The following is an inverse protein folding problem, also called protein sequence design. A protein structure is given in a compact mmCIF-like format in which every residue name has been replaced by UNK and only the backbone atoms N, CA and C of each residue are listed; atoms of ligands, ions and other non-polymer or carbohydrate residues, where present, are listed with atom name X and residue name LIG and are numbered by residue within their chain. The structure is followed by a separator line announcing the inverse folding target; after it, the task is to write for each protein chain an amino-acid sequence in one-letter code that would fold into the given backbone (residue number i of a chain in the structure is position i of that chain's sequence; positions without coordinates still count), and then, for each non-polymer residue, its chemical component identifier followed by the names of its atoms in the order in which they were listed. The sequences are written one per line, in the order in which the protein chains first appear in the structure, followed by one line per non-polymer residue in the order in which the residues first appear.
data_IF_978217780173
#
_entry.id   IF_978217780173
#
_cell.length_a   1.000
_cell.length_b   1.000
_cell.length_c   1.000
_cell.angle_alpha   90.00
_cell.angle_beta   90.00
_cell.angle_gamma   90.00
#
_symmetry.space_group_name_H-M   'P 1'
#
loop_
_entity.id
_entity.type
_entity.pdbx_description
1 polymer ?
#
# COMPACT_ATOMS: atom_id res chain seq x y z
N UNK A 1 -14.57 28.87 2.06
CA UNK A 1 -14.96 27.49 2.38
C UNK A 1 -15.72 27.11 1.30
N UNK A 2 -15.73 26.42 0.63
CA UNK A 2 -16.18 25.33 -0.76
C UNK A 2 -17.67 25.35 -0.28
N UNK A 3 -18.81 25.62 -1.07
CA UNK A 3 -20.34 25.60 -1.14
C UNK A 3 -20.45 23.90 -0.85
N UNK A 4 -21.50 23.54 -0.68
CA UNK A 4 -22.07 22.28 -0.65
C UNK A 4 -22.15 21.96 -1.93
N UNK A 5 -22.64 22.29 -2.80
CA UNK A 5 -22.93 22.42 -4.37
C UNK A 5 -21.36 22.06 -4.73
N UNK A 6 -20.48 22.85 -5.01
CA UNK A 6 -19.05 23.17 -5.13
C UNK A 6 -18.60 21.14 -4.58
N UNK A 7 -18.73 21.37 -3.21
CA UNK A 7 -18.24 19.76 -3.14
C UNK A 7 -19.10 18.49 -3.41
N UNK A 8 -20.40 18.60 -3.83
CA UNK A 8 -21.17 17.57 -4.68
C UNK A 8 -20.47 17.23 -5.94
N UNK A 9 -20.48 18.70 -6.72
CA UNK A 9 -19.48 18.59 -7.91
C UNK A 9 -18.12 17.65 -8.09
N UNK A 10 -17.64 17.81 -7.32
CA UNK A 10 -15.94 17.08 -6.94
C UNK A 10 -16.19 15.60 -5.96
N UNK A 11 -17.32 15.39 -5.65
CA UNK A 11 -17.84 14.12 -4.85
C UNK A 11 -17.79 12.99 -5.70
N UNK A 12 -17.00 12.58 -5.84
CA UNK A 12 -17.08 10.64 -6.75
C UNK A 12 -17.88 9.96 -5.85
N UNK A 13 -19.45 9.79 -6.39
CA UNK A 13 -20.31 8.86 -5.66
C UNK A 13 -20.30 7.54 -6.56
N UNK A 14 -21.11 6.39 -6.62
CA UNK A 14 -20.93 5.55 -7.29
C UNK A 14 -22.46 5.55 -8.08
N UNK A 15 -22.62 5.35 -9.16
CA UNK A 15 -23.93 5.60 -10.19
C UNK A 15 -24.49 4.54 -10.62
N UNK A 16 -25.88 4.86 -10.75
CA UNK A 16 -26.34 3.31 -11.17
C UNK A 16 -26.70 3.75 -12.55
N UNK A 17 -26.19 2.53 -13.14
CA UNK A 17 -26.78 2.22 -14.33
C UNK A 17 -28.37 1.69 -14.78
N UNK A 18 -28.98 2.35 -16.08
CA UNK A 18 -30.11 1.70 -16.00
C UNK A 18 -30.93 0.14 -16.46
N UNK A 19 -30.08 -0.41 -15.84
CA UNK A 19 -30.05 -1.73 -15.49
C UNK A 19 -30.00 -2.30 -13.72
N UNK A 20 -29.91 -1.19 -13.07
CA UNK A 20 -29.22 -1.45 -11.75
C UNK A 20 -28.17 -1.37 -11.04
N UNK A 21 -27.14 -1.64 -12.31
CA UNK A 21 -25.61 -2.01 -11.56
C UNK A 21 -25.03 -1.05 -11.15
N UNK A 22 -24.56 -0.90 -9.95
CA UNK A 22 -23.97 0.44 -8.96
C UNK A 22 -22.39 0.08 -10.11
N UNK A 23 -21.90 0.65 -10.25
CA UNK A 23 -20.88 1.25 -10.73
C UNK A 23 -20.11 2.36 -9.21
N UNK A 24 -18.81 1.42 -9.23
CA UNK A 24 -17.84 2.41 -8.18
C UNK A 24 -17.14 3.58 -9.38
N UNK A 25 -16.95 4.69 -8.72
CA UNK A 25 -15.94 5.76 -9.74
C UNK A 25 -14.95 5.50 -9.45
N UNK A 26 -14.20 6.12 -10.68
CA UNK A 26 -12.92 6.07 -11.18
C UNK A 26 -11.78 6.50 -9.78
N UNK A 27 -11.19 5.78 -9.26
CA UNK A 27 -10.31 5.91 -8.32
C UNK A 27 -9.65 7.44 -8.59
N UNK A 28 -9.58 7.87 -7.37
CA UNK A 28 -8.80 9.39 -7.41
C UNK A 28 -7.03 9.36 -7.83
N UNK A 29 -6.36 9.88 -8.35
CA UNK A 29 -5.04 9.93 -8.01
C UNK A 29 -4.77 10.11 -6.68
N UNK A 30 -3.77 9.44 -6.54
CA UNK A 30 -3.02 10.04 -4.90
C UNK A 30 -2.30 10.99 -5.12
N UNK A 31 -2.29 11.59 -3.38
CA UNK A 31 -1.69 13.26 -3.70
C UNK A 31 -0.12 12.95 -4.03
N UNK A 32 0.49 14.14 -4.23
CA UNK A 32 1.39 14.69 -4.70
C UNK A 32 2.61 14.42 -3.52
N UNK A 33 3.32 14.08 -3.60
CA UNK A 33 4.39 13.98 -2.15
C UNK A 33 4.68 15.27 -2.58
N UNK A 34 5.26 16.14 -0.98
CA UNK A 34 6.04 17.33 -1.07
C UNK A 34 7.76 16.82 -0.79
N UNK A 35 9.39 17.70 -1.74
CA UNK A 35 10.04 17.08 -1.67
C UNK A 35 10.18 16.44 -0.31
N UNK A 36 11.86 15.41 -0.52
CA UNK A 36 12.57 15.26 -0.22
C UNK A 36 13.19 15.82 1.13
N UNK A 37 13.07 15.06 2.07
CA UNK A 37 13.96 15.62 3.47
C UNK A 37 15.50 14.25 3.41
N UNK A 38 16.15 15.50 4.20
CA UNK A 38 17.45 14.73 4.61
C UNK A 38 17.27 14.09 5.88
N UNK A 39 17.54 13.02 6.16
CA UNK A 39 18.25 11.95 6.90
C UNK A 39 19.01 12.46 7.53
N UNK A 40 18.92 12.10 9.20
CA UNK A 40 20.73 12.50 9.78
C UNK A 40 20.72 11.15 9.76
N UNK A 41 22.27 10.99 9.10
CA UNK A 41 22.89 9.68 8.82
C UNK A 41 24.42 10.17 9.42
N UNK A 42 24.79 9.56 10.39
CA UNK A 42 26.04 9.37 10.89
C UNK A 42 27.56 9.25 10.07
N UNK A 43 27.52 8.24 9.34
CA UNK A 43 28.12 7.82 8.02
C UNK A 43 27.56 7.83 6.91
N UNK A 44 27.71 9.16 5.67
CA UNK A 44 27.10 9.35 4.58
C UNK A 44 27.79 8.23 3.77
N UNK A 45 28.92 8.20 3.55
CA UNK A 45 29.65 7.03 2.83
C UNK A 45 29.58 5.78 2.57
N UNK A 46 29.14 5.21 4.43
CA UNK A 46 29.02 4.00 4.54
C UNK A 46 27.25 3.73 3.89
N UNK A 47 26.80 4.72 4.14
CA UNK A 47 24.84 4.71 4.03
C UNK A 47 25.03 4.71 2.42
N UNK A 48 25.16 5.39 1.31
CA UNK A 48 25.16 4.79 -0.16
C UNK A 48 26.51 3.53 -0.38
N UNK A 49 27.27 3.41 0.51
CA UNK A 49 27.81 2.00 0.08
C UNK A 49 27.12 0.61 0.33
N UNK A 50 25.99 0.75 1.37
CA UNK A 50 24.44 0.19 1.92
C UNK A 50 23.89 0.14 0.66
N UNK A 51 23.28 1.51 -0.01
CA UNK A 51 22.22 1.25 -0.79
C UNK A 51 23.00 0.67 -2.03
N UNK A 52 24.27 0.92 -2.64
CA UNK A 52 24.95 -0.15 -4.07
C UNK A 52 24.78 -1.10 -3.49
N UNK A 53 25.21 -1.88 -2.74
CA UNK A 53 25.82 -2.94 -2.04
C UNK A 53 24.14 -3.91 -2.01
N UNK A 54 23.55 -3.25 -1.79
CA UNK A 54 21.47 -4.20 -2.11
C UNK A 54 21.25 -4.23 -3.19
N UNK A 55 21.53 -3.31 -3.82
CA UNK A 55 21.15 -3.46 -5.29
C UNK A 55 21.65 -4.53 -6.07
N UNK A 56 23.19 -4.32 -5.87
CA UNK A 56 23.70 -5.73 -6.37
C UNK A 56 23.56 -7.02 -5.96
N UNK A 57 23.14 -7.37 -4.46
CA UNK A 57 22.64 -8.51 -3.95
C UNK A 57 21.41 -8.73 -4.49
N UNK A 58 20.59 -8.14 -4.64
CA UNK A 58 19.05 -8.22 -5.48
C UNK A 58 19.39 -9.00 -7.05
N UNK A 59 20.53 -7.90 -7.78
CA UNK A 59 21.26 -8.44 -9.03
C UNK A 59 21.21 -9.39 -9.10
N UNK A 60 22.32 -10.29 -7.87
CA UNK A 60 22.75 -11.76 -7.54
C UNK A 60 21.88 -12.70 -7.67
N UNK A 61 21.24 -12.19 -6.28
CA UNK A 61 20.63 -13.47 -5.75
C UNK A 61 19.00 -13.81 -6.20
N UNK A 62 18.75 -12.34 -7.26
CA UNK A 62 17.16 -12.71 -7.91
C UNK A 62 17.24 -12.81 -9.04
N UNK A 63 18.16 -11.66 -9.76
CA UNK A 63 18.11 -11.69 -10.76
C UNK A 63 17.11 -11.01 -11.83
N UNK A 64 16.27 -11.32 -13.15
CA UNK A 64 16.12 -11.16 -13.98
C UNK A 64 15.77 -9.72 -14.27
N UNK A 65 14.48 -9.01 -13.72
CA UNK A 65 14.26 -7.72 -13.74
C UNK A 65 15.10 -7.28 -13.05
N UNK A 66 15.82 -7.88 -11.69
CA UNK A 66 16.77 -6.78 -10.77
C UNK A 66 17.96 -6.53 -11.89
N UNK A 67 18.11 -7.40 -12.56
CA UNK A 67 19.24 -6.58 -13.58
C UNK A 67 19.81 -5.38 -13.96
N UNK A 68 18.65 -4.89 -13.99
CA UNK A 68 18.73 -3.44 -14.37
C UNK A 68 17.85 -2.49 -13.22
N UNK A 69 17.43 -2.58 -12.60
CA UNK A 69 16.62 -2.20 -11.13
C UNK A 69 17.51 -0.92 -10.93
N UNK A 70 17.02 -0.25 -10.93
CA UNK A 70 17.53 1.32 -10.06
C UNK A 70 16.46 2.19 -9.45
N UNK A 71 16.24 2.02 -7.75
CA UNK A 71 15.53 2.74 -7.16
C UNK A 71 15.07 3.89 -7.27
N UNK A 72 14.20 4.79 -7.09
CA UNK A 72 14.02 5.70 -7.37
C UNK A 72 15.02 6.88 -6.33
N UNK A 73 15.25 6.32 -5.17
CA UNK A 73 15.64 7.30 -4.29
C UNK A 73 16.95 6.69 -3.88
N UNK A 74 17.53 5.73 -4.68
CA UNK A 74 18.90 5.60 -4.27
C UNK A 74 19.68 6.20 -5.39
N UNK A 75 19.71 7.03 -6.15
CA UNK A 75 20.24 7.69 -7.25
C UNK A 75 21.98 8.35 -6.70
N UNK A 76 22.70 7.87 -7.40
CA UNK A 76 23.89 9.07 -7.37
C UNK A 76 23.89 10.31 -7.59
N UNK A 77 24.71 11.10 -6.74
CA UNK A 77 25.20 12.55 -6.27
C UNK A 77 24.90 13.27 -8.05
N UNK A 78 25.50 12.68 -8.85
CA UNK A 78 25.36 13.11 -10.17
C UNK A 78 24.22 13.69 -10.62
N UNK A 79 23.34 12.76 -10.68
CA UNK A 79 21.97 12.96 -11.18
C UNK A 79 20.65 13.96 -10.33
N UNK A 80 21.25 14.25 -9.43
CA UNK A 80 20.10 15.53 -8.23
C UNK A 80 20.70 16.55 -8.51
N UNK A 81 20.15 16.74 -9.84
CA UNK A 81 19.94 18.49 -10.28
C UNK A 81 19.04 19.26 -9.44
N UNK A 82 19.47 20.06 -8.39
CA UNK A 82 17.87 20.50 -7.64
C UNK A 82 18.23 20.93 -6.03
N UNK A 83 19.73 20.20 -5.34
CA UNK A 83 20.20 21.08 -4.42
C UNK A 83 21.49 21.55 -4.77
N UNK A 84 21.73 22.75 -4.23
CA UNK A 84 22.72 23.78 -4.63
C UNK A 84 24.03 23.30 -4.20
N UNK A 85 24.02 21.81 -3.29
CA UNK A 85 25.36 21.43 -2.84
C UNK A 85 25.97 20.26 -3.37
N UNK A 86 27.31 19.92 -3.61
CA UNK A 86 27.99 18.80 -4.30
C UNK A 86 28.29 17.74 -3.39
N UNK A 87 27.55 17.61 -2.09
CA UNK A 87 27.24 16.29 -1.06
C UNK A 87 26.44 15.27 -1.22
N UNK A 88 26.83 14.06 -0.77
CA UNK A 88 25.61 12.94 -1.22
C UNK A 88 24.92 13.29 0.01
N UNK A 89 23.70 13.16 -0.12
CA UNK A 89 22.55 13.54 1.00
C UNK A 89 21.67 12.17 1.06
N UNK A 90 21.48 11.43 2.07
CA UNK A 90 20.93 10.84 2.46
C UNK A 90 19.02 11.31 2.82
N UNK A 91 18.12 10.68 2.19
CA UNK A 91 17.02 11.12 2.97
C UNK A 91 15.93 9.98 3.25
N UNK A 92 15.39 10.74 3.95
CA UNK A 92 14.18 9.66 4.42
C UNK A 92 13.26 8.59 3.92
N UNK A 93 13.08 9.05 2.65
CA UNK A 93 12.82 8.57 1.51
C UNK A 93 13.53 7.49 1.02
N UNK A 94 15.08 7.48 1.04
CA UNK A 94 15.76 6.38 1.04
C UNK A 94 16.02 5.93 1.77
N UNK A 95 16.35 6.19 2.78
CA UNK A 95 16.20 5.20 4.32
C UNK A 95 14.85 4.13 4.08
N UNK A 96 13.74 4.38 3.83
CA UNK A 96 12.28 3.82 3.96
C UNK A 96 12.76 3.00 2.82
N UNK A 97 13.05 3.17 1.49
CA UNK A 97 13.36 2.31 0.41
C UNK A 97 14.12 1.11 0.67
N UNK A 98 15.47 1.38 1.14
CA UNK A 98 16.35 1.03 2.12
C UNK A 98 15.37 -0.05 2.77
N UNK A 99 14.90 -0.01 3.78
CA UNK A 99 14.37 -0.46 5.05
C UNK A 99 13.38 -1.74 3.66
N UNK A 100 12.61 -1.40 2.89
CA UNK A 100 11.53 -1.85 2.53
C UNK A 100 12.00 -2.99 1.48
N UNK A 101 13.29 -2.50 0.89
CA UNK A 101 13.88 -3.83 -0.22
C UNK A 101 15.15 -4.74 0.77
N UNK A 102 15.74 -4.45 1.70
CA UNK A 102 16.31 -5.18 2.85
C UNK A 102 15.44 -5.91 3.56
N UNK A 103 14.65 -5.53 3.99
CA UNK A 103 13.39 -6.95 4.33
C UNK A 103 12.81 -7.73 3.11
N UNK A 104 12.51 -7.44 2.12
CA UNK A 104 12.62 -8.30 1.24
C UNK A 104 13.58 -9.39 0.80
N UNK A 105 14.79 -9.05 0.53
CA UNK A 105 15.97 -9.24 -0.02
C UNK A 105 15.95 -10.56 1.20
N UNK A 106 16.05 -9.94 2.92
CA UNK A 106 16.17 -11.11 3.47
C UNK A 106 15.11 -12.05 3.67
N UNK A 107 14.12 -11.52 3.30
CA UNK A 107 13.09 -13.06 3.52
C UNK A 107 13.31 -13.54 2.31
N UNK A 108 13.36 -13.39 1.22
CA UNK A 108 13.78 -14.26 0.16
C UNK A 108 14.85 -15.24 -0.07
N UNK A 109 15.98 -14.39 0.51
CA UNK A 109 17.44 -15.21 0.84
C UNK A 109 17.15 -16.63 2.02
N UNK A 110 16.45 -15.94 2.65
CA UNK A 110 16.08 -17.26 4.28
C UNK A 110 14.73 -18.11 3.51
N UNK A 111 14.10 -18.09 2.47
CA UNK A 111 13.03 -18.96 2.26
C UNK A 111 13.69 -19.57 0.45
N UNK A 112 14.59 -19.20 -0.09
CA UNK A 112 15.17 -19.78 -1.31
C UNK A 112 15.82 -20.91 -0.44
N UNK A 113 17.10 -20.83 0.69
CA UNK A 113 17.48 -22.16 1.32
C UNK A 113 16.74 -23.01 1.82
N UNK A 114 15.39 -22.89 2.16
CA UNK A 114 14.51 -24.37 1.80
C UNK A 114 14.25 -25.03 1.83
N UNK A 115 13.49 -25.85 1.38
CA UNK A 115 13.20 -27.42 0.81
C UNK A 115 12.03 -27.09 0.16
N UNK A 116 11.54 -27.23 -1.37
CA UNK A 116 10.04 -26.53 -1.48
C UNK A 116 9.10 -27.57 -1.21
N UNK A 117 8.19 -27.64 -0.73
CA UNK A 117 7.27 -28.44 -0.28
C UNK A 117 6.20 -28.75 -1.58
N UNK A 118 6.73 -28.62 -2.70
CA UNK A 118 5.74 -29.16 -4.09
C UNK A 118 7.12 -29.81 -5.15
N UNK A 119 8.45 -29.64 -4.20
CA UNK A 119 8.97 -30.59 -4.64
C UNK A 119 9.10 -32.01 -4.81
N UNK A 120 8.90 -33.26 -5.77
CA UNK A 120 8.03 -34.00 -5.11
C UNK A 120 9.49 -35.05 -5.15
N UNK A 121 10.76 -34.44 -4.94
CA UNK A 121 11.71 -34.65 -4.56
C UNK A 121 12.42 -34.37 -3.17
N UNK A 122 11.71 -33.69 -2.54
CA UNK A 122 11.91 -33.19 -1.23
C UNK A 122 11.31 -33.81 -0.25
N UNK A 123 11.09 -35.11 -0.28
CA UNK A 123 10.44 -36.05 0.72
C UNK A 123 12.00 -37.36 0.72
N UNK A 124 12.51 -37.26 -0.02
CA UNK A 124 14.29 -38.19 -0.38
C UNK A 124 15.25 -37.36 -0.20
N UNK A 125 15.37 -35.90 0.33
CA UNK A 125 16.61 -35.46 1.20
C UNK A 125 16.23 -35.21 2.55
N UNK A 126 17.14 -35.56 3.27
CA UNK A 126 17.77 -35.82 4.87
C UNK A 126 17.06 -34.15 5.19
N UNK A 127 16.37 -34.20 6.65
CA UNK A 127 16.14 -33.04 6.54
C UNK A 127 17.61 -32.10 6.96
N UNK A 128 18.35 -32.40 6.87
CA UNK A 128 19.75 -32.04 7.74
C UNK A 128 20.59 -32.13 6.18
N UNK A 129 20.48 -31.94 5.55
CA UNK A 129 21.56 -32.13 4.06
C UNK A 129 21.90 -31.36 3.67
N UNK A 130 22.03 -29.77 4.11
CA UNK A 130 22.90 -28.72 3.63
C UNK A 130 23.05 -28.43 5.07
N UNK A 131 23.47 -28.96 6.05
CA UNK A 131 23.82 -28.26 7.47
C UNK A 131 24.98 -29.32 7.76
N UNK A 132 25.96 -28.63 6.92
CA UNK A 132 27.47 -28.73 7.29
C UNK A 132 28.20 -28.63 9.22
N UNK A 133 26.90 -27.76 9.48
CA UNK A 133 27.69 -27.68 10.91
C UNK A 133 26.98 -27.68 11.89
N UNK A 134 25.32 -28.66 11.55
CA UNK A 134 24.70 -29.05 13.18
C UNK A 134 23.85 -27.97 13.51
N UNK A 135 24.11 -26.77 13.17
CA UNK A 135 23.03 -25.84 13.83
C UNK A 135 22.19 -25.06 12.62
N UNK A 136 21.11 -24.83 12.74
CA UNK A 136 20.47 -23.85 11.61
C UNK A 136 21.05 -22.29 11.36
N UNK A 137 21.58 -22.00 10.34
CA UNK A 137 21.94 -20.74 10.42
C UNK A 137 21.52 -19.59 10.66
N UNK A 138 21.44 -19.11 12.11
CA UNK A 138 20.71 -18.10 12.46
C UNK A 138 21.03 -16.72 11.36
N UNK A 139 20.19 -15.78 11.17
CA UNK A 139 19.27 -14.35 10.05
C UNK A 139 20.11 -13.70 11.40
N UNK A 140 21.06 -12.47 10.42
CA UNK A 140 21.68 -11.75 11.66
C UNK A 140 20.73 -11.02 12.68
N UNK A 141 19.18 -11.38 12.38
CA UNK A 141 18.42 -11.12 13.82
C UNK A 141 18.40 -11.95 14.54
N UNK A 142 19.30 -12.91 14.62
CA UNK A 142 19.01 -13.95 15.70
C UNK A 142 17.72 -15.01 15.95
N UNK A 143 16.62 -14.77 14.75
CA UNK A 143 15.26 -15.47 14.59
C UNK A 143 15.51 -16.17 13.32
N UNK A 144 14.70 -17.39 13.18
CA UNK A 144 14.29 -17.78 12.38
C UNK A 144 13.49 -17.12 11.80
N UNK A 145 13.65 -17.01 10.45
CA UNK A 145 12.24 -16.62 9.40
C UNK A 145 11.35 -17.55 8.97
N UNK A 146 10.50 -18.09 9.51
CA UNK A 146 9.45 -18.83 8.49
C UNK A 146 9.12 -20.12 9.54
N UNK A 147 8.80 -20.78 8.65
CA UNK A 147 8.99 -22.32 9.20
C UNK A 147 9.83 -23.43 8.38
N UNK A 148 9.79 -24.52 9.07
CA UNK A 148 10.62 -25.35 8.66
C UNK A 148 10.95 -25.59 6.45
N UNK A 149 9.62 -25.55 6.07
CA UNK A 149 9.42 -25.49 4.62
C UNK A 149 9.04 -24.12 3.89
N UNK A 150 9.92 -24.00 2.76
CA UNK A 150 9.39 -22.48 1.80
C UNK A 150 8.55 -22.31 2.10
N UNK A 151 8.33 -20.98 2.41
CA UNK A 151 6.87 -20.04 1.78
C UNK A 151 6.95 -19.54 0.46
N UNK A 152 5.75 -19.50 0.09
CA UNK A 152 5.92 -19.09 -1.27
C UNK A 152 4.93 -17.80 -1.53
N UNK A 153 3.76 -17.84 -1.15
CA UNK A 153 3.51 -16.42 -0.76
C UNK A 153 3.95 -15.11 -1.02
N UNK A 154 3.43 -13.81 -0.85
CA UNK A 154 4.00 -12.65 -0.19
C UNK A 154 2.98 -11.71 0.53
N UNK A 155 2.95 -10.53 1.11
CA UNK A 155 2.39 -9.55 1.29
C UNK A 155 2.19 -8.04 0.81
N UNK A 156 1.44 -7.52 0.58
CA UNK A 156 1.23 -6.26 0.91
C UNK A 156 1.54 -5.44 1.93
N UNK A 157 1.94 -4.18 1.29
CA UNK A 157 2.58 -3.25 3.11
C UNK A 157 1.96 -1.97 2.87
N UNK A 158 1.79 -1.40 3.62
CA UNK A 158 1.39 -0.25 3.63
C UNK A 158 1.46 0.90 5.17
N UNK A 159 2.46 1.27 5.19
CA UNK A 159 3.00 2.06 6.62
C UNK A 159 2.82 3.62 6.52
N UNK A 160 1.93 4.08 7.45
CA UNK A 160 2.16 5.48 7.42
C UNK A 160 2.82 5.80 8.93
N UNK A 161 3.87 6.96 8.92
CA UNK A 161 4.81 7.58 10.24
C UNK A 161 4.37 9.05 10.02
N UNK A 162 3.84 9.00 11.23
CA UNK A 162 3.25 10.26 11.71
C UNK A 162 4.24 11.08 12.61
N UNK A 163 4.78 12.43 12.36
CA UNK A 163 5.98 12.84 13.01
C UNK A 163 5.79 14.19 13.37
N UNK A 164 5.40 14.44 14.40
CA UNK A 164 5.41 16.11 15.26
C UNK A 164 6.42 16.68 15.39
N UNK A 165 7.13 18.11 15.31
CA UNK A 165 7.51 18.77 15.32
C UNK A 165 7.59 19.20 17.14
N UNK A 166 6.57 19.44 17.44
CA UNK A 166 6.05 19.98 18.48
C UNK A 166 5.69 18.74 19.60
N UNK A 167 6.33 19.17 20.92
CA UNK A 167 5.85 17.74 21.94
C UNK A 167 4.40 17.22 21.88
N UNK A 168 3.34 18.09 21.24
CA UNK A 168 2.06 18.18 21.14
C UNK A 168 1.55 16.95 20.82
N UNK A 169 0.96 15.91 20.96
CA UNK A 169 0.04 14.69 20.48
C UNK A 169 0.14 15.26 18.92
N UNK A 170 0.20 14.26 17.81
CA UNK A 170 -0.21 14.05 16.73
C UNK A 170 -1.91 14.67 16.11
N UNK A 171 -2.59 14.26 17.41
CA UNK A 171 -3.92 14.36 17.49
C UNK A 171 -4.61 15.65 17.80
N UNK A 172 -3.91 16.51 18.25
CA UNK A 172 -4.25 17.82 18.95
C UNK A 172 -4.66 18.99 18.00
N UNK A 173 -5.80 19.48 18.11
CA UNK A 173 -6.16 20.30 16.84
C UNK A 173 -5.07 21.50 15.65
N UNK A 174 -4.39 21.91 16.98
CA UNK A 174 -3.15 22.89 16.80
C UNK A 174 -1.97 22.19 16.36
N UNK A 175 -1.69 20.90 16.67
CA UNK A 175 -0.44 20.13 16.33
C UNK A 175 -0.34 19.94 14.44
N UNK A 176 0.70 20.62 14.22
CA UNK A 176 1.39 20.16 13.15
C UNK A 176 1.89 18.78 12.81
N UNK A 177 2.05 18.05 11.75
CA UNK A 177 2.84 17.00 11.87
C UNK A 177 3.06 16.55 10.29
N UNK A 178 3.96 16.05 10.32
CA UNK A 178 4.38 15.28 8.74
C UNK A 178 4.17 14.02 8.82
N UNK A 179 3.72 13.46 7.83
CA UNK A 179 3.00 12.24 7.36
C UNK A 179 3.70 11.30 6.20
N UNK A 180 4.87 10.36 6.13
CA UNK A 180 5.39 9.45 5.42
C UNK A 180 4.81 8.31 5.21
N UNK A 181 3.66 8.06 4.18
CA UNK A 181 3.77 6.65 3.56
C UNK A 181 4.50 6.16 2.59
N UNK A 182 4.68 4.78 3.37
CA UNK A 182 5.19 4.01 2.19
C UNK A 182 4.45 3.07 1.80
N UNK A 183 4.51 2.20 0.50
CA UNK A 183 3.06 1.38 0.10
C UNK A 183 3.76 0.23 -0.59
N UNK A 184 3.57 -1.05 -0.69
CA UNK A 184 3.49 -2.20 -1.95
C UNK A 184 2.24 -2.95 -1.68
N UNK A 185 1.67 -3.04 -3.05
CA UNK A 185 0.76 -3.92 -3.51
C UNK A 185 -0.73 -2.92 -3.64
N UNK A 186 -1.89 -3.53 -2.82
CA UNK A 186 -3.37 -2.52 -3.28
C UNK A 186 -3.66 -2.39 -2.27
N UNK A 187 -3.37 -2.25 -0.93
CA UNK A 187 -4.03 -1.79 0.25
C UNK A 187 -4.11 -0.19 0.16
N UNK A 188 -5.05 0.52 0.85
CA UNK A 188 -5.50 1.57 0.51
C UNK A 188 -5.18 2.72 2.15
N UNK A 189 -4.41 3.57 1.78
CA UNK A 189 -4.43 4.52 3.19
C UNK A 189 -5.24 6.07 2.24
N UNK A 190 -6.52 6.39 3.08
CA UNK A 190 -6.98 7.70 2.95
C UNK A 190 -7.10 8.89 3.95
N UNK A 191 -6.82 10.20 3.69
CA UNK A 191 -7.13 11.01 4.10
C UNK A 191 -8.47 11.87 4.45
N UNK A 192 -9.29 12.04 5.34
CA UNK A 192 -10.64 12.86 5.16
C UNK A 192 -9.64 14.25 5.32
N UNK A 193 -10.35 14.86 4.82
CA UNK A 193 -10.06 16.23 4.69
C UNK A 193 -11.24 17.24 5.72
N UNK A 194 -10.75 17.84 6.80
CA UNK A 194 -11.74 18.56 7.65
C UNK A 194 -13.08 19.78 7.30
N UNK A 195 -12.46 20.12 5.72
CA UNK A 195 -13.02 21.56 5.37
C UNK A 195 -13.91 20.94 4.05
N UNK A 196 -13.72 19.90 3.67
CA UNK A 196 -14.85 19.10 2.44
C UNK A 196 -14.95 18.10 2.92
N UNK A 197 -14.87 17.49 4.06
CA UNK A 197 -15.26 16.24 4.04
C UNK A 197 -14.31 14.84 3.35
N UNK A 198 -13.88 15.83 1.99
CA UNK A 198 -13.53 14.56 0.88
C UNK A 198 -12.28 13.78 1.01
N UNK A 199 -12.52 12.39 0.69
CA UNK A 199 -11.71 11.50 0.72
C UNK A 199 -10.43 11.92 0.12
N UNK A 200 -9.05 11.90 0.40
CA UNK A 200 -8.32 12.09 -0.52
C UNK A 200 -7.21 10.86 -0.30
N UNK A 201 -6.97 10.62 -1.31
CA UNK A 201 -6.07 8.67 -1.80
C UNK A 201 -4.03 9.05 -1.22
N UNK A 202 -3.50 8.99 -0.08
CA UNK A 202 -2.43 8.55 -0.43
C UNK A 202 -1.72 7.79 -1.38
N UNK A 203 -2.03 6.51 -1.31
CA UNK A 203 -1.75 5.41 -2.33
C UNK A 203 -2.17 5.15 -3.27
N UNK A 204 -1.56 5.06 -4.40
CA UNK A 204 -1.80 3.70 -6.18
C UNK A 204 -2.01 2.60 -5.55
N UNK A 205 -3.02 1.98 -6.51
CA UNK A 205 -2.99 0.55 -6.28
C UNK A 205 -1.43 -0.11 -7.37
N UNK A 206 -0.96 -0.96 -6.83
CA UNK A 206 -0.19 -1.46 -7.58
C UNK A 206 -0.33 -2.85 -8.88
N UNK A 207 -1.20 -2.47 -9.72
CA UNK A 207 -1.77 -3.84 -10.43
C UNK A 207 -1.45 -3.25 -11.89
N UNK A 208 -0.85 -4.59 -12.84
CA UNK A 208 -0.49 -4.52 -13.93
C UNK A 208 -1.24 -3.64 -15.19
N UNK A 209 -2.68 -3.29 -14.68
CA UNK A 209 -3.85 -2.26 -15.48
C UNK A 209 -2.85 -0.67 -15.37
N UNK A 210 -2.63 -0.64 -13.87
CA UNK A 210 -2.58 0.82 -13.43
C UNK A 210 -1.02 1.46 -14.90
N UNK A 211 -1.56 2.29 -14.90
CA UNK A 211 -0.46 3.23 -15.93
C UNK A 211 1.15 3.03 -15.83
N UNK A 212 1.55 3.35 -14.47
CA UNK A 212 2.75 3.54 -13.98
C UNK A 212 3.29 2.01 -13.74
N UNK A 213 2.80 0.86 -13.22
CA UNK A 213 3.16 -0.58 -13.40
C UNK A 213 3.25 -0.59 -14.89
N UNK A 214 2.42 -0.91 -15.73
CA UNK A 214 2.05 -1.50 -17.04
C UNK A 214 3.46 -0.86 -17.78
N UNK A 215 3.75 0.37 -17.66
CA UNK A 215 4.71 0.93 -18.40
C UNK A 215 6.42 0.43 -17.65
N UNK A 216 6.36 0.04 -16.24
CA UNK A 216 7.82 -0.58 -15.60
C UNK A 216 7.66 -1.58 -15.97
N UNK A 217 6.86 -2.63 -16.11
CA UNK A 217 6.89 -3.94 -16.16
C UNK A 217 6.91 -4.40 -17.95
N UNK A 218 6.04 -3.17 -18.92
CA UNK A 218 6.83 -2.98 -20.22
C UNK A 218 8.28 -3.11 -20.73
N UNK A 219 8.94 -2.08 -19.75
CA UNK A 219 10.34 -1.19 -20.26
C UNK A 219 11.34 -2.67 -19.77
N UNK A 220 11.34 -3.35 -18.87
CA UNK A 220 11.58 -4.14 -18.14
C UNK A 220 11.82 -5.74 -18.78
N UNK A 221 10.81 -6.05 -18.97
CA UNK A 221 10.21 -7.18 -19.24
C UNK A 221 10.45 -7.62 -20.89
N UNK A 222 11.34 -8.50 -21.18
CA UNK A 222 11.72 -8.58 -22.97
C UNK A 222 10.39 -9.25 -23.46
N UNK A 223 9.87 -9.01 -24.39
CA UNK A 223 8.42 -8.90 -25.26
C UNK A 223 7.52 -9.93 -24.95
N UNK A 224 6.37 -9.35 -24.30
CA UNK A 224 4.73 -10.39 -23.72
C UNK A 224 5.33 -10.78 -22.18
N UNK A 225 5.79 -10.40 -21.33
CA UNK A 225 6.01 -11.35 -20.02
C UNK A 225 4.47 -11.23 -19.21
N UNK A 226 3.97 -12.19 -19.80
CA UNK A 226 2.98 -12.99 -18.64
C UNK A 226 1.91 -12.23 -17.94
N UNK A 227 1.62 -11.49 -18.04
CA UNK A 227 -0.01 -10.89 -17.99
C UNK A 227 -0.36 -11.72 -18.56
N UNK A 228 -1.07 -12.25 -18.41
CA UNK A 228 -2.44 -13.25 -18.87
C UNK A 228 -3.58 -12.86 -18.71
N UNK A 229 -4.78 -12.48 -18.86
CA UNK A 229 -5.78 -12.76 -18.18
C UNK A 229 -6.27 -13.87 -17.76
N UNK A 230 -6.57 -13.72 -16.61
CA UNK A 230 -7.64 -15.44 -16.12
C UNK A 230 -8.65 -15.28 -16.98
N UNK A 231 -9.41 -16.88 -16.83
CA UNK A 231 -10.44 -17.02 -17.26
C UNK A 231 -11.80 -15.50 -16.68
N UNK A 232 -11.75 -15.13 -16.31
CA UNK A 232 -12.49 -13.80 -15.40
C UNK A 232 -11.99 -12.72 -16.18
N UNK A 233 -10.78 -12.33 -16.94
CA UNK A 233 -10.66 -11.44 -17.77
C UNK A 233 -9.77 -10.18 -17.15
N UNK A 234 -9.76 -10.44 -15.79
CA UNK A 234 -8.16 -9.72 -15.17
C UNK A 234 -6.75 -10.10 -15.54
N UNK A 235 -6.29 -9.13 -15.40
CA UNK A 235 -4.52 -9.19 -16.18
C UNK A 235 -3.81 -9.41 -14.61
N UNK A 236 -3.13 -10.51 -14.86
CA UNK A 236 -2.67 -11.05 -13.53
C UNK A 236 -1.24 -11.48 -14.03
N UNK A 237 -0.36 -10.82 -13.53
CA UNK A 237 1.36 -11.84 -13.65
C UNK A 237 1.95 -13.03 -12.75
N UNK A 238 1.74 -13.63 -13.36
CA UNK A 238 1.89 -15.16 -12.86
C UNK A 238 0.58 -15.78 -11.77
N UNK A 239 -0.16 -15.26 -12.50
CA UNK A 239 -1.42 -15.79 -11.24
C UNK A 239 -1.81 -14.63 -9.79
N UNK A 240 -0.61 -13.66 -9.92
CA UNK A 240 -0.49 -12.31 -8.99
C UNK A 240 -1.42 -11.04 -9.77
N UNK A 241 -2.35 -10.73 -9.03
CA UNK A 241 -3.15 -9.54 -9.17
C UNK A 241 -1.94 -8.17 -8.34
N UNK A 242 -1.07 -8.31 -7.73
CA UNK A 242 0.06 -7.29 -7.45
C UNK A 242 0.77 -7.36 -8.63
N UNK A 243 1.46 -6.18 -8.91
CA UNK A 243 2.70 -6.18 -9.37
C UNK A 243 4.03 -5.58 -8.67
N UNK A 244 3.75 -5.42 -7.01
CA UNK A 244 4.34 -4.74 -6.09
C UNK A 244 3.97 -5.56 -4.60
N UNK A 245 4.95 -6.61 -3.59
CA UNK A 245 4.53 -7.18 -3.01
C UNK A 245 6.26 -7.29 -2.36
N UNK A 246 5.97 -7.70 -0.42
CA UNK A 246 7.24 -8.40 0.04
C UNK A 246 7.06 -10.05 -0.31
N UNK A 247 8.00 -11.18 -0.51
CA UNK A 247 8.15 -12.13 -0.86
C UNK A 247 7.11 -12.57 -2.11
N UNK A 248 7.01 -13.78 -2.36
CA UNK A 248 6.10 -13.78 -3.74
C UNK A 248 7.45 -14.30 -4.83
N UNK A 249 8.65 -14.68 -4.48
CA UNK A 249 9.82 -15.38 -4.66
C UNK A 249 9.74 -15.56 -6.14
N UNK A 250 9.13 -16.73 -6.71
CA UNK A 250 8.53 -16.78 -8.07
C UNK A 250 8.75 -15.87 -8.89
N UNK A 251 8.10 -14.43 -8.60
CA UNK A 251 7.30 -14.03 -9.31
C UNK A 251 8.40 -12.43 -9.44
N UNK A 252 9.41 -12.50 -8.48
CA UNK A 252 10.17 -11.16 -8.13
C UNK A 252 11.14 -11.12 -9.76
N UNK A 253 11.33 -12.43 -10.07
CA UNK A 253 12.02 -12.29 -11.13
C UNK A 253 11.90 -11.96 -12.77
N UNK A 254 10.39 -11.78 -12.57
CA UNK A 254 9.17 -11.21 -13.68
C UNK A 254 9.03 -9.75 -13.71
N UNK A 255 9.36 -9.11 -12.53
CA UNK A 255 8.91 -7.68 -12.10
C UNK A 255 8.11 -7.19 -11.18
N UNK A 256 7.75 -8.43 -9.99
CA UNK A 256 7.42 -8.08 -8.90
C UNK A 256 8.43 -7.39 -7.73
N UNK A 257 8.23 -6.39 -7.15
CA UNK A 257 9.04 -5.42 -6.63
C UNK A 257 8.42 -5.50 -4.81
N UNK A 258 9.36 -5.26 -4.39
CA UNK A 258 8.82 -4.84 -3.22
C UNK A 258 9.71 -2.76 -3.13
N UNK A 259 9.69 -2.71 -3.88
CA UNK A 259 10.27 -0.59 -4.15
C UNK A 259 8.86 -0.27 -3.69
N UNK A 260 8.71 0.51 -2.52
CA UNK A 260 7.70 1.25 -2.28
C UNK A 260 7.61 2.85 -2.75
N UNK A 261 6.13 2.33 -3.24
CA UNK A 261 5.56 4.14 -3.25
C UNK A 261 5.95 4.99 -2.36
N UNK A 262 6.57 6.33 -2.04
CA UNK A 262 6.51 6.88 -0.94
C UNK A 262 5.70 8.26 -1.53
N UNK A 263 5.06 8.63 -0.32
CA UNK A 263 4.40 9.90 -0.18
C UNK A 263 4.36 10.26 1.02
N UNK A 264 4.93 11.81 0.54
CA UNK A 264 5.45 12.88 1.63
C UNK A 264 4.13 14.12 1.91
N UNK A 265 3.19 13.79 3.00
CA UNK A 265 2.57 15.09 3.57
C UNK A 265 3.10 15.71 4.49
N UNK A 266 2.82 17.64 4.29
CA UNK A 266 2.69 17.93 5.82
C UNK A 266 1.46 17.96 6.00
N UNK A 267 1.00 17.76 7.22
CA UNK A 267 -0.09 18.13 7.80
C UNK A 267 -0.85 19.51 8.17
N UNK A 268 -1.59 20.66 7.53
CA UNK A 268 -1.39 21.42 9.18
C UNK A 268 -2.38 21.40 9.96
N UNK A 269 -2.14 22.42 10.89
CA UNK A 269 -3.59 22.53 12.24
C UNK A 269 -5.19 22.01 11.80
N UNK A 270 -5.46 20.84 12.44
CA UNK A 270 -6.45 20.42 12.30
C UNK A 270 -7.13 20.53 10.71
N UNK A 271 -6.29 20.27 9.70
CA UNK A 271 -6.77 20.30 8.05
C UNK A 271 -7.43 19.04 7.85
N UNK A 272 -7.29 17.88 8.13
CA UNK A 272 -7.15 16.33 8.28
C UNK A 272 -7.95 15.43 9.76
N UNK A 273 -9.07 14.77 9.79
CA UNK A 273 -9.70 14.69 10.50
C UNK A 273 -9.44 13.14 11.05
N UNK A 274 -9.21 12.22 10.33
CA UNK A 274 -8.58 10.69 10.55
C UNK A 274 -7.65 10.44 9.19
N UNK A 275 -7.06 9.21 9.67
CA UNK A 275 -6.49 8.69 8.23
C UNK A 275 -6.96 7.51 8.74
N UNK A 276 -7.39 6.74 7.41
CA UNK A 276 -7.76 5.29 7.17
C UNK A 276 -6.75 4.31 6.44
N UNK A 277 -6.93 3.17 7.07
CA UNK A 277 -5.92 2.11 6.29
C UNK A 277 -6.97 1.18 6.08
N UNK A 278 -6.42 0.27 4.67
CA UNK A 278 -7.64 -0.71 4.85
C UNK A 278 -7.20 -1.90 3.35
N UNK A 279 -7.23 -3.10 3.60
CA UNK A 279 -7.17 -4.05 2.39
C UNK A 279 -8.22 -3.76 1.05
N UNK A 280 -7.80 -4.67 0.10
CA UNK A 280 -8.81 -4.35 -0.67
C UNK A 280 -10.12 -5.47 -0.81
N UNK A 281 -10.52 -6.32 0.33
CA UNK A 281 -11.68 -7.09 1.09
C UNK A 281 -12.49 -5.92 1.19
N UNK A 282 -12.07 -4.46 1.66
CA UNK A 282 -12.82 -2.99 1.60
C UNK A 282 -13.09 -2.41 0.24
N UNK A 283 -11.83 -2.01 -0.24
CA UNK A 283 -11.68 -0.95 -1.17
C UNK A 283 -11.99 -1.60 -2.50
N UNK A 284 -12.09 -2.20 -2.82
CA UNK A 284 -12.77 -3.05 -4.15
C UNK A 284 -14.54 -3.07 -3.82
N UNK A 285 -14.83 -3.06 -2.99
CA UNK A 285 -16.37 -3.52 -2.73
C UNK A 285 -16.80 -1.80 -2.35
N UNK A 286 -16.30 -0.62 -1.95
CA UNK A 286 -16.96 0.19 -1.45
C UNK A 286 -15.77 1.52 -2.15
N UNK A 287 -16.76 2.41 -2.31
CA UNK A 287 -15.67 3.19 -3.11
C UNK A 287 -15.02 4.55 -1.62
N UNK A 288 -14.15 5.16 -1.76
CA UNK A 288 -13.21 5.88 -0.98
C UNK A 288 -14.05 6.96 -0.28
N UNK A 289 -15.15 7.59 -1.20
CA UNK A 289 -15.70 8.46 0.15
C UNK A 289 -16.95 7.71 0.60
N UNK A 290 -17.46 6.40 0.03
CA UNK A 290 -18.35 5.90 1.07
C UNK A 290 -17.89 5.56 2.41
N UNK A 291 -16.36 4.66 2.81
CA UNK A 291 -15.88 4.83 3.41
C UNK A 291 -15.43 5.95 4.69
N UNK A 292 -15.25 6.87 3.97
CA UNK A 292 -14.86 8.17 4.83
C UNK A 292 -16.81 8.76 5.35
N UNK A 293 -17.74 8.69 4.87
CA UNK A 293 -18.66 9.27 5.30
C UNK A 293 -19.29 7.94 6.08
N UNK A 294 -18.91 6.92 6.48
CA UNK A 294 -18.95 6.05 7.15
C UNK A 294 -18.55 5.92 8.62
N UNK A 295 -17.50 6.73 8.12
CA UNK A 295 -16.17 6.40 9.69
C UNK A 295 -17.21 8.51 10.37
N UNK A 296 -17.46 9.20 9.53
CA UNK A 296 -17.60 10.78 9.93
C UNK A 296 -18.97 10.56 10.86
N UNK A 297 -19.87 9.10 10.70
CA UNK A 297 -21.16 8.79 11.40
C UNK A 297 -20.90 8.06 12.71
N UNK A 298 -19.53 7.74 12.78
CA UNK A 298 -18.97 7.05 14.23
C UNK A 298 -18.59 7.95 14.99
N UNK A 299 -19.01 7.69 16.74
CA UNK A 299 -18.60 8.35 17.96
C UNK A 299 -17.12 7.98 18.21
N UNK A 300 -16.45 7.04 17.55
CA UNK A 300 -15.20 6.75 18.03
C UNK A 300 -14.49 6.11 16.81
N UNK A 301 -13.07 6.22 16.44
CA UNK A 301 -12.43 5.72 15.80
C UNK A 301 -12.64 4.12 15.34
N UNK A 302 -12.49 3.44 16.51
CA UNK A 302 -12.93 1.83 16.97
C UNK A 302 -14.23 1.70 15.90
N UNK A 303 -15.36 2.18 16.33
CA UNK A 303 -16.79 2.10 16.15
C UNK A 303 -16.45 2.27 14.40
N UNK A 304 -15.89 3.76 13.70
CA UNK A 304 -15.91 3.70 12.54
C UNK A 304 -14.51 2.89 11.46
N UNK A 305 -13.72 1.83 12.32
CA UNK A 305 -13.49 0.97 11.93
C UNK A 305 -14.22 -0.27 11.48
N UNK A 306 -14.71 -0.64 13.09
CA UNK A 306 -15.77 -1.71 12.82
C UNK A 306 -17.08 -1.58 11.79
N UNK A 307 -17.57 -0.44 11.66
CA UNK A 307 -19.02 -0.20 10.64
C UNK A 307 -18.15 0.22 9.41
N UNK A 308 -17.09 0.14 8.95
CA UNK A 308 -16.71 0.10 7.39
C UNK A 308 -16.34 -1.43 6.95
N UNK A 309 -16.03 -2.58 8.13
CA UNK A 309 -15.86 -3.90 8.09
C UNK A 309 -17.58 -4.44 7.98
N UNK A 310 -18.09 -3.88 8.51
CA UNK A 310 -19.31 -4.65 8.44
C UNK A 310 -19.92 -4.12 7.64
N UNK A 311 -20.14 -2.70 7.15
CA UNK A 311 -21.06 -2.69 5.74
C UNK A 311 -20.16 -2.95 4.67
N UNK A 312 -18.98 -2.88 4.38
CA UNK A 312 -18.04 -3.86 2.82
C UNK A 312 -18.58 -5.08 3.57
N UNK A 313 -18.55 -6.17 4.49
CA UNK A 313 -19.09 -7.60 4.52
C UNK A 313 -20.64 -7.90 4.22
N UNK A 314 -21.26 -6.40 4.59
CA UNK A 314 -22.84 -6.74 4.33
C UNK A 314 -23.11 -7.07 2.55
N UNK A 315 -22.36 -5.73 2.04
CA UNK A 315 -22.37 -5.38 0.47
C UNK A 315 -21.49 -6.17 -0.52
N UNK A 316 -20.43 -6.50 0.35
CA UNK A 316 -19.59 -8.13 -0.71
C UNK A 316 -20.35 -8.63 -1.69
N UNK A 317 -20.32 -9.08 -2.90
CA UNK A 317 -20.89 -10.36 -3.31
C UNK A 317 -19.91 -11.50 -3.34
N UNK A 318 -18.43 -11.28 -3.15
CA UNK A 318 -17.34 -12.23 -4.05
C UNK A 318 -16.87 -12.49 -2.82
N UNK A 319 -16.88 -11.83 -1.17
CA UNK A 319 -16.40 -12.50 0.14
C UNK A 319 -14.75 -12.67 0.08
N UNK A 320 -13.96 -11.30 0.83
CA UNK A 320 -12.77 -11.64 0.85
C UNK A 320 -12.57 -10.66 2.36
N UNK A 321 -11.04 -11.32 2.53
CA UNK A 321 -10.52 -10.81 3.93
C UNK A 321 -10.61 -8.66 4.37
N UNK A 322 -11.72 -8.71 5.08
CA UNK A 322 -11.81 -7.07 5.17
C UNK A 322 -10.89 -6.48 6.73
N UNK A 323 -9.99 -5.85 6.55
CA UNK A 323 -9.19 -4.87 7.73
C UNK A 323 -9.64 -3.92 7.53
N UNK A 324 -9.98 -3.16 8.43
CA UNK A 324 -10.02 -1.53 8.35
C UNK A 324 -9.13 -1.22 10.01
N UNK A 325 -8.67 0.52 9.64
CA UNK A 325 -7.53 0.93 10.96
C UNK A 325 -8.29 2.28 10.60
N UNK A 326 -8.35 2.96 11.67
CA UNK A 326 -8.98 4.52 11.88
C UNK A 326 -8.36 5.04 12.84
N UNK A 327 -7.17 6.05 12.04
CA UNK A 327 -6.18 6.65 13.08
C UNK A 327 -7.16 8.27 13.20
N UNK A 328 -6.96 8.71 14.16
CA UNK A 328 -7.42 10.17 14.70
C UNK A 328 -6.79 11.33 14.65
N UNK A 329 -7.14 12.46 13.99
CA UNK A 329 -6.46 13.35 13.88
C UNK A 329 -6.83 15.08 14.55
N UNK A 330 -6.15 16.01 14.15
CA UNK A 330 -6.60 17.06 14.89
C UNK A 330 -7.91 17.53 14.58
N UNK A 331 -7.96 17.31 13.56
CA UNK A 331 -9.28 17.47 13.13
C UNK A 331 -10.86 16.56 13.40
N UNK A 332 -10.87 15.63 14.25
CA UNK A 332 -11.71 14.54 14.36
C UNK A 332 -12.91 15.31 14.93
N UNK A 333 -12.54 15.67 16.07
CA UNK A 333 -14.01 16.61 16.69
C UNK A 333 -15.14 17.48 15.60
N UNK A 334 -14.23 17.71 14.24
CA UNK A 334 -14.86 18.75 12.80
C UNK A 334 -15.61 17.56 11.91
N UNK A 335 -15.18 16.42 12.01
CA UNK A 335 -15.84 15.95 10.91
C UNK A 335 -17.09 15.37 10.19
N UNK A 336 -17.72 16.21 10.83
CA UNK A 336 -19.04 16.23 10.63
C UNK A 336 -19.27 17.56 9.95
N UNK A 337 -18.48 18.50 9.99
CA UNK A 337 -19.04 20.16 9.80
C UNK A 337 -18.13 19.66 8.41
N UNK A 338 -17.70 19.47 6.92
CA UNK A 338 -17.31 19.38 5.92
C UNK A 338 -18.19 18.87 4.99
N UNK A 339 -18.41 20.33 3.66
CA UNK A 339 -19.26 20.01 2.86
C UNK A 339 -20.39 18.88 3.36
N UNK A 340 -20.73 18.52 2.58
CA UNK A 340 -22.31 17.45 2.74
C UNK A 340 -22.41 16.67 4.20
N UNK A 341 -21.15 16.49 5.06
CA UNK A 341 -21.32 15.83 5.79
C UNK A 341 -20.82 14.72 5.98
N UNK A 342 -22.00 13.09 6.32
CA UNK A 342 -22.22 12.43 5.84
C UNK A 342 -22.94 11.93 5.02
N UNK A 343 -23.72 12.58 4.61
CA UNK A 343 -25.09 12.93 3.93
C UNK A 343 -24.72 12.61 2.73
N UNK A 344 -23.38 12.85 1.59
CA UNK A 344 -23.19 12.63 0.73
C UNK A 344 -23.49 11.28 -0.16
N UNK A 345 -23.32 10.58 0.65
CA UNK A 345 -23.30 8.85 0.14
C UNK A 345 -24.75 8.23 0.82
N UNK A 346 -25.07 9.07 1.98
CA UNK A 346 -26.28 8.03 2.47
C UNK A 346 -27.42 7.45 1.87
N UNK A 347 -28.16 7.97 1.24
CA UNK A 347 -29.12 7.33 0.29
C UNK A 347 -28.59 6.18 -0.57
N UNK A 348 -27.12 6.16 -1.23
CA UNK A 348 -26.94 5.25 -2.40
C UNK A 348 -26.23 3.92 -0.98
N UNK A 349 -25.51 4.26 -0.21
CA UNK A 349 -25.33 3.34 0.93
C UNK A 349 -26.87 2.61 1.85
N UNK A 350 -27.97 3.50 1.84
CA UNK A 350 -28.43 2.49 2.27
C UNK A 350 -29.87 1.73 1.32
N UNK A 351 -29.29 2.12 0.03
CA UNK A 351 -30.08 1.10 -0.77
C UNK A 351 -28.91 0.22 -1.21
N UNK A 352 -27.54 0.45 -0.90
CA UNK A 352 -26.98 -0.74 -1.07
C UNK A 352 -27.18 -2.26 0.12
N UNK A 353 -27.54 -1.13 1.21
CA UNK A 353 -27.45 -2.27 2.27
C UNK A 353 -29.05 -2.74 1.80
N UNK A 354 -30.44 -2.13 1.27
CA UNK A 354 -31.64 -2.52 1.19
C UNK A 354 -31.31 -3.67 0.24
N UNK A 355 -30.35 -3.54 -0.59
CA UNK A 355 -30.08 -4.14 -1.57
C UNK A 355 -29.55 -6.13 -1.17
N UNK A 356 -28.88 -5.52 -0.58
CA UNK A 356 -27.79 -6.49 0.11
C UNK A 356 -28.86 -7.68 1.06
N UNK A 357 -29.99 -6.97 1.80
CA UNK A 357 -30.72 -7.61 2.65
C UNK A 357 -31.67 -8.15 1.75
N UNK A 358 -32.06 -7.80 0.61
CA UNK A 358 -33.01 -8.95 -0.50
C UNK A 358 -32.86 -10.15 -0.82
N UNK A 359 -33.40 -11.05 -0.08
CA UNK A 359 -33.11 -12.90 0.30
C UNK A 359 -33.16 -12.90 -1.89
N UNK A 360 -33.38 -12.65 -2.26
CA UNK A 360 -34.00 -12.71 -4.03
C UNK A 360 -32.40 -12.41 -4.60
N UNK A 361 -31.51 -12.17 -4.15
CA UNK A 361 -30.01 -11.44 -4.46
C UNK A 361 -29.35 -12.55 -5.03
N UNK A 362 -29.16 -13.80 -4.32
CA UNK A 362 -28.63 -15.09 -4.91
C UNK A 362 -29.30 -15.91 -5.86
N UNK A 363 -30.53 -15.21 -6.58
CA UNK A 363 -31.13 -16.25 -7.98
C UNK A 363 -30.84 -15.52 -9.24
N UNK A 364 -30.14 -14.21 -9.28
CA UNK A 364 -30.45 -13.51 -10.44
C UNK A 364 -29.23 -13.94 -10.95
#
# INVERSE_FOLDING_TARGET
MKTEDEVRDVMRVPEQDAKGVVRNPDRLKPMKGIGQVLAQVDDVSQAVKLEQELVEQYKQTVGGYFRRFSPEFFRPLESRKGFDTDAPAITVESVLMYAFLRADLDFISAQARKPDPDDPRAGDSPLNGDEILGAPHIPPSGHGIGGPSRFKGGSTASVALISTPTPAPFWHPNAQSTLVVAHVGDTRILLCQTTTGLAQPLTSDHHPTTPTESRRLRRYAPAGSMVSGDSFGEERIMGLANSRSFGDMQSKRIGVSAEPEITRVEIGPAEYSFIVLMSDGISGTLSDQEIVDVIKEARTPEQGAKDVVDYATEVSHDGDNATCLVVRLGGWERRSEGGVGSLGTKEIRDKRRAEALDPRRGKR
#
